data_IF_989838013532
#
_entry.id   IF_989838013532
#
_cell.length_a   1.000
_cell.length_b   1.000
_cell.length_c   1.000
_cell.angle_alpha   90.00
_cell.angle_beta   90.00
_cell.angle_gamma   90.00
#
_symmetry.space_group_name_H-M   'P 1'
#
loop_
_entity.id
_entity.type
_entity.pdbx_description
1 polymer ?
#
# COMPACT_ATOMS: atom_id res chain seq x y z
N UNK A 1 -23.86 8.45 29.17
CA UNK A 1 -24.95 7.76 28.82
C UNK A 1 -24.88 8.22 27.59
N UNK A 2 -24.15 7.85 26.42
CA UNK A 2 -24.13 8.28 24.88
C UNK A 2 -24.36 7.14 23.83
N UNK A 3 -25.67 6.53 23.68
CA UNK A 3 -25.41 5.41 22.69
C UNK A 3 -25.08 6.36 21.46
N UNK A 4 -24.40 5.30 21.02
CA UNK A 4 -24.19 5.56 19.69
C UNK A 4 -24.05 4.34 18.97
N UNK A 5 -26.03 4.54 18.65
CA UNK A 5 -26.28 3.34 17.34
C UNK A 5 -25.55 2.93 16.05
N UNK A 6 -25.09 1.98 16.16
CA UNK A 6 -24.70 1.49 14.93
C UNK A 6 -25.48 1.86 13.95
N UNK A 7 -25.30 2.22 12.12
CA UNK A 7 -25.88 1.89 11.03
C UNK A 7 -25.35 0.68 10.68
N UNK A 8 -26.19 -0.12 11.04
CA UNK A 8 -26.35 -1.29 10.15
C UNK A 8 -26.92 -0.92 9.18
N UNK A 9 -26.68 -0.17 7.99
CA UNK A 9 -26.71 -0.39 6.62
C UNK A 9 -26.52 -1.82 6.11
N UNK A 10 -27.94 -2.00 5.80
CA UNK A 10 -28.35 -3.62 4.97
C UNK A 10 -27.71 -3.41 3.64
N UNK A 11 -26.30 -3.92 3.43
CA UNK A 11 -26.21 -3.99 1.98
C UNK A 11 -27.12 -4.37 0.97
N UNK A 12 -27.50 -3.70 0.17
CA UNK A 12 -28.44 -3.91 -1.13
C UNK A 12 -27.12 -4.21 -1.80
N UNK A 13 -27.36 -5.31 -2.43
CA UNK A 13 -26.19 -5.69 -3.45
C UNK A 13 -27.10 -5.35 -5.10
N UNK A 14 -26.28 -3.86 -5.88
CA UNK A 14 -26.63 -3.62 -6.61
C UNK A 14 -26.79 -4.93 -7.64
N UNK A 15 -28.02 -4.84 -8.37
CA UNK A 15 -27.87 -6.17 -9.77
C UNK A 15 -26.86 -6.26 -10.42
N UNK A 16 -26.09 -6.69 -11.02
CA UNK A 16 -24.66 -6.71 -12.19
C UNK A 16 -22.80 -6.44 -12.04
N UNK A 17 -22.97 -6.42 -10.67
CA UNK A 17 -21.27 -6.21 -10.77
C UNK A 17 -20.60 -7.66 -10.21
N UNK A 18 -19.92 -7.75 -11.16
CA UNK A 18 -19.36 -9.19 -11.72
C UNK A 18 -18.00 -8.80 -9.94
N UNK A 19 -17.77 -9.77 -9.31
CA UNK A 19 -17.06 -9.82 -8.19
C UNK A 19 -15.52 -10.87 -8.39
N UNK A 20 -14.81 -9.48 -8.41
CA UNK A 20 -13.12 -10.72 -9.15
C UNK A 20 -12.05 -10.33 -7.67
N UNK A 21 -11.53 -11.74 -7.24
CA UNK A 21 -10.32 -11.30 -6.85
C UNK A 21 -9.26 -10.34 -7.57
N UNK A 22 -7.81 -10.11 -6.54
CA UNK A 22 -6.99 -9.18 -6.80
C UNK A 22 -6.42 -9.36 -8.06
N UNK A 23 -6.59 -10.89 -8.56
CA UNK A 23 -5.81 -11.57 -10.00
C UNK A 23 -6.48 -11.51 -11.29
N UNK A 24 -8.03 -10.85 -11.08
CA UNK A 24 -9.47 -10.72 -11.97
C UNK A 24 -9.96 -12.63 -12.29
N UNK A 25 -10.28 -13.30 -11.31
CA UNK A 25 -10.54 -14.72 -10.99
C UNK A 25 -12.45 -13.86 -10.77
N UNK A 26 -12.79 -14.65 -11.97
CA UNK A 26 -14.61 -14.04 -11.09
C UNK A 26 -15.01 -15.37 -9.78
N UNK A 27 -15.54 -14.09 -8.86
CA UNK A 27 -16.37 -14.60 -7.89
C UNK A 27 -17.64 -15.11 -7.98
N UNK A 28 -17.81 -16.16 -8.17
CA UNK A 28 -19.45 -17.20 -8.20
C UNK A 28 -19.31 -17.80 -6.95
N UNK A 29 -20.35 -18.78 -7.04
CA UNK A 29 -21.30 -19.40 -6.36
C UNK A 29 -19.81 -20.66 -5.93
N UNK A 30 -19.40 -21.36 -7.39
CA UNK A 30 -18.40 -22.48 -7.53
C UNK A 30 -17.59 -21.97 -6.88
N UNK A 31 -17.12 -20.81 -7.68
CA UNK A 31 -15.63 -20.17 -6.27
C UNK A 31 -15.72 -20.15 -5.63
N UNK A 32 -17.03 -20.10 -4.49
CA UNK A 32 -17.01 -19.63 -3.46
C UNK A 32 -16.53 -21.27 -2.55
N UNK A 33 -17.50 -21.86 -3.10
CA UNK A 33 -17.44 -23.53 -2.65
C UNK A 33 -16.30 -24.02 -2.83
N UNK A 34 -15.36 -24.03 -3.55
CA UNK A 34 -14.09 -24.17 -4.28
C UNK A 34 -12.80 -23.74 -3.28
N UNK A 35 -12.82 -22.80 -3.07
CA UNK A 35 -12.25 -21.43 -2.06
C UNK A 35 -12.26 -22.24 -0.80
N UNK A 36 -13.91 -22.46 -0.08
CA UNK A 36 -14.34 -22.48 1.42
C UNK A 36 -13.67 -24.01 1.62
N UNK A 37 -13.45 -24.85 0.38
CA UNK A 37 -13.20 -26.73 0.85
C UNK A 37 -11.66 -26.60 0.62
N UNK A 38 -10.95 -25.85 0.13
CA UNK A 38 -9.84 -25.88 0.09
C UNK A 38 -9.27 -25.15 1.34
N UNK A 39 -9.60 -23.86 1.83
CA UNK A 39 -9.69 -23.68 3.34
C UNK A 39 -10.08 -24.77 4.28
N UNK A 40 -10.94 -25.26 4.52
CA UNK A 40 -11.07 -26.50 4.92
C UNK A 40 -10.06 -27.72 4.90
N UNK A 41 -9.46 -27.71 4.31
CA UNK A 41 -7.94 -28.95 3.85
C UNK A 41 -7.08 -28.09 4.47
N UNK A 42 -7.10 -27.38 4.56
CA UNK A 42 -5.59 -26.25 5.20
C UNK A 42 -4.55 -26.22 3.75
N UNK A 43 -3.45 -25.75 4.29
CA UNK A 43 -2.14 -25.82 3.30
C UNK A 43 -1.24 -26.38 3.96
N UNK A 44 -0.12 -27.65 3.79
CA UNK A 44 0.98 -27.48 4.33
C UNK A 44 2.30 -26.65 4.31
N UNK A 45 2.65 -25.78 5.69
CA UNK A 45 3.27 -24.74 5.47
C UNK A 45 4.74 -25.21 4.54
N UNK A 46 4.85 -26.35 5.10
CA UNK A 46 6.62 -27.24 4.33
C UNK A 46 6.82 -26.57 2.63
N UNK A 47 5.21 -26.46 2.21
CA UNK A 47 5.07 -26.34 0.64
C UNK A 47 4.78 -24.97 0.22
N UNK A 48 4.91 -24.34 1.03
CA UNK A 48 4.44 -22.56 0.94
C UNK A 48 6.15 -22.03 0.40
N UNK A 49 6.18 -21.48 -0.80
CA UNK A 49 7.06 -21.21 -1.34
C UNK A 49 7.51 -19.73 -0.46
N UNK A 50 8.59 -19.58 0.03
CA UNK A 50 9.04 -18.29 1.22
C UNK A 50 9.04 -16.79 0.24
N UNK A 51 7.87 -15.99 0.04
CA UNK A 51 7.95 -14.55 -0.63
C UNK A 51 8.60 -14.34 0.30
N UNK A 52 9.50 -13.51 0.31
CA UNK A 52 10.67 -12.43 0.21
C UNK A 52 9.65 -11.31 0.93
N UNK A 53 8.82 -11.19 1.96
CA UNK A 53 7.43 -10.77 2.45
C UNK A 53 8.79 -8.95 2.96
N UNK A 54 8.55 -8.27 2.40
CA UNK A 54 9.52 -6.70 2.81
C UNK A 54 9.19 -5.77 1.47
N UNK A 55 8.77 -4.60 2.24
CA UNK A 55 8.90 -3.76 1.08
C UNK A 55 10.36 -3.83 0.28
N UNK A 56 10.18 -3.50 -0.66
CA UNK A 56 11.22 -3.90 -1.52
C UNK A 56 12.30 -2.50 -1.03
N UNK A 57 13.56 -3.08 -1.52
CA UNK A 57 14.71 -2.11 -1.39
C UNK A 57 14.42 -1.06 -2.48
N UNK A 58 14.64 0.42 -1.89
CA UNK A 58 15.05 1.39 -2.89
C UNK A 58 16.32 1.23 -3.55
N UNK A 59 16.95 0.24 -3.76
CA UNK A 59 18.30 0.15 -4.15
C UNK A 59 18.77 -1.38 -4.55
N UNK A 60 19.23 -1.54 -5.40
CA UNK A 60 19.61 -2.46 -6.27
C UNK A 60 20.40 -3.27 -5.57
N UNK A 61 20.54 -2.70 -3.74
CA UNK A 61 21.91 -3.44 -3.28
C UNK A 61 21.35 -2.99 -1.56
N UNK A 62 21.31 -3.90 -0.83
CA UNK A 62 21.31 -3.83 0.95
C UNK A 62 19.69 -2.90 1.36
N UNK A 63 19.25 -2.96 2.21
CA UNK A 63 18.42 -2.18 3.23
C UNK A 63 18.61 -0.55 2.69
N UNK A 64 17.03 -0.52 2.61
CA UNK A 64 16.89 1.36 2.43
C UNK A 64 17.68 1.92 4.10
N UNK A 65 18.87 3.16 4.33
CA UNK A 65 19.05 3.42 5.40
C UNK A 65 17.43 4.74 5.64
N UNK A 66 17.28 4.83 6.73
CA UNK A 66 15.87 5.71 7.28
C UNK A 66 16.76 7.24 7.71
N UNK A 67 16.27 8.31 7.24
CA UNK A 67 16.71 9.66 7.51
C UNK A 67 15.58 10.34 8.50
N UNK A 68 15.85 10.64 9.94
CA UNK A 68 14.76 11.53 10.33
C UNK A 68 14.86 13.15 10.48
N UNK A 69 14.07 14.05 10.02
CA UNK A 69 14.09 15.70 9.91
C UNK A 69 12.99 15.84 10.64
N UNK A 70 13.63 16.84 11.56
CA UNK A 70 12.86 18.18 11.91
C UNK A 70 12.72 18.99 11.27
N UNK A 71 11.19 19.35 10.77
CA UNK A 71 10.93 20.61 10.17
C UNK A 71 10.20 21.90 10.84
N UNK A 72 9.72 22.76 10.05
CA UNK A 72 9.09 23.79 10.90
C UNK A 72 7.32 22.80 10.18
N UNK A 73 6.63 23.49 11.09
CA UNK A 73 4.79 22.76 10.32
C UNK A 73 4.34 23.29 9.40
N UNK A 74 5.00 24.47 9.12
CA UNK A 74 4.39 25.00 7.79
C UNK A 74 4.95 24.56 6.64
N UNK A 75 6.43 24.46 6.85
CA UNK A 75 7.45 23.82 5.69
C UNK A 75 6.88 22.05 5.34
N UNK A 76 6.54 21.29 6.59
CA UNK A 76 6.30 19.92 6.43
C UNK A 76 4.32 20.41 5.33
N UNK A 77 3.79 21.06 6.00
CA UNK A 77 2.44 21.21 4.95
C UNK A 77 2.45 21.43 3.70
N UNK A 78 3.55 22.78 2.98
CA UNK A 78 4.10 23.08 1.69
C UNK A 78 4.36 22.17 0.96
N UNK A 79 5.27 21.19 1.58
CA UNK A 79 5.71 19.97 1.02
C UNK A 79 5.51 19.26 0.71
N UNK A 80 4.31 18.56 1.75
CA UNK A 80 2.83 17.89 1.29
C UNK A 80 1.82 18.33 0.54
N UNK A 81 1.56 19.67 -0.20
CA UNK A 81 0.68 20.20 -1.09
C UNK A 81 1.63 20.09 -2.54
N UNK A 82 2.62 20.39 -2.59
CA UNK A 82 3.77 19.94 -3.83
C UNK A 82 3.68 18.53 -4.15
N UNK A 83 4.02 18.01 -3.23
CA UNK A 83 3.78 15.99 -3.21
C UNK A 83 2.95 15.92 -3.88
N UNK A 84 1.69 16.14 -3.30
CA UNK A 84 0.28 16.09 -3.75
C UNK A 84 -0.29 16.36 -5.40
N UNK A 85 0.69 17.59 -5.27
CA UNK A 85 0.56 18.11 -7.37
C UNK A 85 1.19 17.52 -7.93
N UNK A 86 2.09 16.97 -7.53
CA UNK A 86 2.94 16.13 -8.84
C UNK A 86 2.83 14.77 -8.72
N UNK A 87 1.75 14.36 -7.99
CA UNK A 87 1.51 12.92 -7.58
C UNK A 87 2.67 12.02 -7.16
N UNK A 88 3.54 12.69 -5.77
CA UNK A 88 3.98 11.91 -5.32
C UNK A 88 4.22 12.11 -3.97
N UNK A 89 4.91 10.91 -3.24
CA UNK A 89 4.53 10.99 -1.87
C UNK A 89 5.56 11.98 -1.04
N UNK A 90 5.84 12.28 -0.19
CA UNK A 90 6.57 13.35 0.62
C UNK A 90 7.78 12.60 0.96
N UNK A 91 7.61 11.05 1.28
CA UNK A 91 8.99 10.76 1.38
C UNK A 91 9.95 10.71 -0.09
N UNK A 92 9.16 10.80 -1.30
CA UNK A 92 9.52 10.35 -2.69
C UNK A 92 9.95 12.37 -3.04
N UNK A 93 9.46 12.87 -2.65
CA UNK A 93 9.92 14.31 -2.84
C UNK A 93 11.06 14.90 -2.50
N UNK A 94 11.21 14.18 -1.06
CA UNK A 94 12.30 14.41 -0.32
C UNK A 94 13.52 13.71 -0.80
N UNK A 95 13.55 12.57 -1.17
CA UNK A 95 14.69 11.73 -2.35
C UNK A 95 15.06 12.44 -3.28
N UNK A 96 13.94 12.83 -4.22
CA UNK A 96 14.34 13.86 -5.43
C UNK A 96 15.40 15.27 -5.02
N UNK A 97 14.51 15.47 -3.93
CA UNK A 97 15.25 16.98 -3.61
C UNK A 97 16.57 17.04 -2.87
N UNK A 98 17.21 15.65 -2.10
CA UNK A 98 18.29 15.59 -1.25
C UNK A 98 19.30 15.12 -3.32
N UNK A 99 18.93 14.32 -3.85
CA UNK A 99 19.25 14.06 -4.98
C UNK A 99 20.12 15.04 -5.59
N UNK A 100 18.82 15.74 -6.22
CA UNK A 100 18.70 17.12 -6.87
C UNK A 100 20.21 17.81 -6.03
N UNK A 101 20.14 18.32 -4.83
CA UNK A 101 21.11 19.31 -4.27
C UNK A 101 22.44 18.54 -4.42
N UNK A 102 22.64 17.10 -3.98
CA UNK A 102 23.79 16.72 -4.41
C UNK A 102 24.77 16.67 -6.02
N UNK A 103 23.44 16.50 -6.60
CA UNK A 103 24.26 16.39 -7.73
C UNK A 103 24.54 17.85 -8.48
N UNK A 104 23.94 18.81 -8.11
CA UNK A 104 24.41 20.55 -8.20
C UNK A 104 25.43 20.28 -7.58
N UNK A 105 25.96 19.71 -6.16
CA UNK A 105 27.37 20.46 -5.59
C UNK A 105 28.48 19.47 -6.08
N UNK A 106 28.07 18.31 -7.04
CA UNK A 106 29.01 17.36 -7.95
C UNK A 106 29.72 17.83 -8.83
N UNK A 107 28.68 18.77 -9.71
CA UNK A 107 29.09 19.70 -10.87
C UNK A 107 29.69 20.97 -10.58
N UNK A 108 29.59 21.28 -9.33
CA UNK A 108 30.60 22.42 -9.29
C UNK A 108 31.66 22.32 -8.75
#
# INVERSE_FOLDING_TARGET
>A
MTSTASDDADYQPGVDESLHDSTGNLIDDDYIDQVSREAEIGYDVEDLEPARVGRPSLSDAGDSPQVRFRLPAATRAEASDVAAREGKTLSQLARDAVEAYLEARRSA
#
